data_IF_909869590537
#
_entry.id   IF_909869590537
#
_cell.length_a   1.000
_cell.length_b   1.000
_cell.length_c   1.000
_cell.angle_alpha   90.00
_cell.angle_beta   90.00
_cell.angle_gamma   90.00
#
_symmetry.space_group_name_H-M   'P 1'
#
loop_
_entity.id
_entity.type
_entity.pdbx_description
1 polymer ?
#
# COMPACT_ATOMS: atom_id res chain seq x y z
N UNK A 1 7.51 -24.84 18.99
CA UNK A 1 5.51 -24.65 18.67
C UNK A 1 5.72 -23.21 18.93
N UNK A 2 6.22 -22.31 20.02
CA UNK A 2 6.20 -21.08 20.57
C UNK A 2 7.49 -20.03 20.46
N UNK A 3 7.36 -18.78 20.04
CA UNK A 3 8.92 -18.50 20.18
C UNK A 3 9.38 -18.07 21.50
N UNK A 4 10.89 -18.29 21.58
CA UNK A 4 11.26 -18.37 23.17
C UNK A 4 11.02 -16.84 23.73
N UNK A 5 10.65 -16.06 23.34
CA UNK A 5 11.07 -14.90 23.92
C UNK A 5 9.18 -14.62 24.21
N UNK A 6 8.06 -15.07 23.51
CA UNK A 6 6.69 -14.85 23.86
C UNK A 6 6.85 -15.82 24.97
N UNK A 7 7.51 -17.16 24.85
CA UNK A 7 7.43 -18.16 26.25
C UNK A 7 7.92 -17.25 27.45
N UNK A 8 8.91 -16.82 27.11
CA UNK A 8 9.61 -16.18 28.48
C UNK A 8 8.70 -14.66 28.90
N UNK A 9 7.85 -13.96 28.58
CA UNK A 9 6.66 -13.35 28.45
C UNK A 9 5.65 -14.18 29.33
N UNK A 10 5.15 -14.74 28.62
CA UNK A 10 3.79 -15.48 29.32
C UNK A 10 4.24 -16.03 30.83
N UNK A 11 5.37 -17.04 30.80
CA UNK A 11 5.69 -17.10 31.95
C UNK A 11 5.98 -16.70 33.03
N UNK A 12 6.64 -15.58 32.94
CA UNK A 12 7.30 -14.70 33.87
C UNK A 12 6.31 -13.48 34.23
N UNK A 13 5.70 -12.94 33.59
CA UNK A 13 4.85 -11.92 33.13
C UNK A 13 3.49 -11.96 33.43
N UNK A 14 2.68 -13.42 32.88
CA UNK A 14 1.71 -13.97 32.32
C UNK A 14 0.80 -13.13 30.97
N UNK A 15 -0.21 -13.83 30.62
CA UNK A 15 -0.80 -13.28 29.87
C UNK A 15 -2.09 -13.20 29.77
N UNK A 16 -2.77 -12.65 28.81
CA UNK A 16 -4.20 -12.87 28.49
C UNK A 16 -4.63 -12.66 26.84
N UNK A 17 -4.17 -13.82 26.25
CA UNK A 17 -4.22 -14.32 24.61
C UNK A 17 -5.38 -13.81 24.23
N UNK A 18 -6.09 -14.69 25.32
CA UNK A 18 -7.83 -14.89 24.79
C UNK A 18 -8.67 -13.63 25.08
N UNK A 19 -8.50 -12.55 25.47
CA UNK A 19 -9.91 -11.54 25.89
C UNK A 19 -11.28 -12.13 26.20
N UNK A 20 -11.81 -13.23 25.60
CA UNK A 20 -12.98 -13.45 25.17
C UNK A 20 -12.85 -14.60 26.62
N UNK A 21 -11.96 -14.79 27.15
CA UNK A 21 -11.40 -15.73 27.84
C UNK A 21 -11.43 -15.35 29.21
N UNK A 22 -12.36 -16.01 29.94
CA UNK A 22 -12.12 -15.87 32.25
C UNK A 22 -10.42 -16.41 32.66
N UNK A 23 -10.14 -17.06 31.94
CA UNK A 23 -8.80 -17.65 32.22
C UNK A 23 -7.68 -17.01 32.02
N UNK A 24 -6.40 -16.44 32.65
CA UNK A 24 -5.12 -15.96 31.89
C UNK A 24 -3.90 -16.69 32.64
N UNK A 25 -3.06 -16.61 32.10
CA UNK A 25 -1.72 -17.22 32.62
C UNK A 25 -1.24 -16.45 33.97
N UNK A 26 -0.86 -17.35 35.06
CA UNK A 26 -0.46 -16.61 36.19
C UNK A 26 0.95 -16.00 36.02
N UNK A 27 1.41 -14.75 36.81
CA UNK A 27 2.86 -14.54 36.31
C UNK A 27 3.60 -15.37 37.79
N UNK A 28 4.53 -16.04 36.96
CA UNK A 28 5.32 -17.01 38.00
C UNK A 28 6.56 -16.18 38.38
N UNK A 29 7.21 -15.60 37.66
CA UNK A 29 8.68 -14.66 37.79
C UNK A 29 9.86 -16.05 37.10
N UNK A 30 10.57 -15.05 36.73
CA UNK A 30 11.69 -15.67 35.76
C UNK A 30 12.76 -16.61 36.71
N UNK A 31 12.45 -16.12 37.83
CA UNK A 31 13.84 -17.29 39.28
C UNK A 31 12.84 -18.94 38.90
N UNK A 32 11.46 -19.00 39.08
CA UNK A 32 10.78 -20.05 38.90
C UNK A 32 10.70 -20.63 37.42
N UNK A 33 10.56 -19.99 36.61
CA UNK A 33 10.14 -20.77 35.24
C UNK A 33 11.24 -20.34 34.27
N UNK A 34 12.39 -20.13 34.27
CA UNK A 34 13.20 -19.31 33.81
C UNK A 34 14.38 -20.76 32.72
N UNK A 35 13.94 -21.88 33.87
CA UNK A 35 14.70 -23.41 33.74
C UNK A 35 14.02 -24.01 32.62
N UNK A 36 12.40 -23.76 32.53
CA UNK A 36 11.66 -24.20 31.69
C UNK A 36 11.46 -24.22 30.60
N UNK A 37 11.89 -22.84 30.19
CA UNK A 37 12.27 -21.85 29.12
C UNK A 37 13.37 -22.36 28.30
N UNK A 38 14.31 -22.73 28.39
CA UNK A 38 15.11 -23.19 28.13
C UNK A 38 15.28 -24.94 27.58
N UNK A 39 14.61 -25.37 28.57
CA UNK A 39 14.24 -27.32 28.36
C UNK A 39 13.49 -27.03 26.94
N UNK A 40 12.33 -26.29 27.08
CA UNK A 40 11.21 -26.24 26.51
C UNK A 40 11.83 -26.00 24.71
N UNK A 41 12.57 -25.13 24.74
CA UNK A 41 13.74 -24.66 23.56
C UNK A 41 14.21 -25.80 23.26
N UNK A 42 14.56 -26.73 23.40
CA UNK A 42 15.82 -28.01 23.17
C UNK A 42 15.17 -29.46 23.09
N UNK A 43 13.98 -28.95 23.90
CA UNK A 43 12.89 -30.82 23.48
C UNK A 43 12.36 -30.50 22.50
N UNK A 44 11.60 -29.14 22.00
CA UNK A 44 10.77 -28.93 21.24
C UNK A 44 11.23 -28.65 19.63
N UNK A 45 12.78 -28.43 19.53
CA UNK A 45 13.41 -28.49 18.57
C UNK A 45 12.79 -28.99 17.31
N UNK A 46 12.39 -27.71 16.30
CA UNK A 46 11.77 -28.37 14.85
C UNK A 46 12.78 -28.43 14.25
N UNK A 47 13.44 -29.67 13.23
CA UNK A 47 13.88 -29.09 12.16
C UNK A 47 14.05 -27.67 10.97
N UNK A 48 15.05 -26.99 10.24
CA UNK A 48 14.35 -26.01 9.84
C UNK A 48 13.37 -26.63 8.90
N UNK A 49 12.45 -25.42 8.23
CA UNK A 49 12.17 -25.57 6.82
C UNK A 49 12.79 -24.99 5.63
N UNK A 50 12.43 -25.53 4.61
CA UNK A 50 12.90 -25.30 3.65
C UNK A 50 12.46 -23.88 3.03
N UNK A 51 13.27 -23.06 2.59
CA UNK A 51 13.13 -21.67 2.31
C UNK A 51 11.95 -21.28 1.29
N UNK A 52 11.32 -20.67 1.07
CA UNK A 52 9.91 -20.59 -0.01
C UNK A 52 10.40 -19.48 -0.50
N UNK A 53 10.48 -19.49 -2.06
CA UNK A 53 10.72 -18.51 -3.12
C UNK A 53 9.19 -17.99 -3.47
N UNK A 54 9.24 -16.46 -3.44
CA UNK A 54 7.66 -16.25 -3.74
C UNK A 54 7.64 -16.22 -5.62
N UNK A 55 6.79 -16.27 -6.09
CA UNK A 55 6.64 -16.08 -7.52
C UNK A 55 6.21 -14.66 -8.36
N UNK A 56 6.04 -13.99 -7.08
CA UNK A 56 5.43 -12.21 -7.45
C UNK A 56 6.18 -11.37 -6.07
N UNK A 57 5.74 -10.17 -6.41
CA UNK A 57 6.55 -9.28 -5.64
C UNK A 57 5.96 -9.55 -3.96
N UNK A 58 5.92 -9.04 -2.76
CA UNK A 58 6.01 -9.09 -1.50
C UNK A 58 4.15 -8.39 -1.50
N UNK A 59 4.18 -7.34 -1.60
CA UNK A 59 3.06 -6.16 -1.93
C UNK A 59 1.77 -7.62 -2.75
N UNK A 60 1.48 -8.16 -3.50
CA UNK A 60 0.64 -9.34 -4.26
C UNK A 60 0.73 -10.22 -3.36
N UNK A 61 1.92 -10.96 -2.91
CA UNK A 61 1.88 -12.05 -2.52
C UNK A 61 1.04 -11.50 -0.82
N UNK A 62 1.35 -10.84 0.11
CA UNK A 62 0.31 -10.24 0.54
C UNK A 62 -1.21 -9.62 0.42
N UNK A 63 -0.94 -9.51 -0.70
CA UNK A 63 -2.95 -9.16 -0.91
C UNK A 63 -3.62 -10.66 -1.25
N UNK A 64 -2.99 -11.23 -2.17
CA UNK A 64 -3.56 -12.54 -2.02
C UNK A 64 -3.38 -13.58 -0.48
N UNK A 65 -2.31 -13.44 0.39
CA UNK A 65 -3.05 -13.79 1.72
C UNK A 65 -3.81 -13.29 2.27
N UNK A 66 -4.24 -11.55 2.03
CA UNK A 66 -5.24 -11.06 2.50
C UNK A 66 -6.90 -11.99 2.56
N UNK A 67 -6.58 -12.24 0.60
CA UNK A 67 -7.69 -12.45 -0.12
C UNK A 67 -8.02 -13.95 0.75
N UNK A 68 -7.20 -14.90 0.60
CA UNK A 68 -7.09 -16.24 1.39
C UNK A 68 -8.14 -16.12 2.68
N UNK A 69 -7.22 -15.65 3.63
CA UNK A 69 -8.10 -14.86 4.92
C UNK A 69 -9.36 -14.99 5.23
N UNK A 70 -9.59 -14.10 4.44
CA UNK A 70 -10.91 -13.55 3.80
C UNK A 70 -12.23 -14.65 3.77
N UNK A 71 -13.71 -13.73 3.52
CA UNK A 71 -14.51 -14.37 3.62
C UNK A 71 -14.71 -15.16 2.52
N UNK A 72 -14.12 -14.36 1.14
CA UNK A 72 -14.11 -15.02 0.02
C UNK A 72 -13.86 -16.63 -0.47
N UNK A 73 -12.68 -17.21 0.42
CA UNK A 73 -11.62 -17.90 0.48
C UNK A 73 -11.46 -18.64 1.83
N UNK A 74 -10.74 -19.01 2.39
CA UNK A 74 -10.29 -19.60 3.53
C UNK A 74 -11.13 -19.23 4.84
N UNK A 75 -11.61 -18.14 4.94
CA UNK A 75 -13.06 -17.86 5.78
C UNK A 75 -11.89 -17.53 6.86
N UNK A 76 -10.76 -17.76 7.35
CA UNK A 76 -9.75 -17.81 8.32
C UNK A 76 -10.67 -16.82 9.75
N UNK A 77 -11.12 -15.46 9.03
CA UNK A 77 -11.70 -14.61 9.99
C UNK A 77 -13.22 -14.66 10.78
N UNK A 78 -14.05 -15.99 10.08
CA UNK A 78 -15.13 -16.79 10.68
C UNK A 78 -14.42 -16.97 12.08
N UNK A 79 -13.22 -17.40 12.82
CA UNK A 79 -12.91 -17.99 13.94
C UNK A 79 -11.95 -17.12 14.49
N UNK A 80 -11.08 -16.79 13.61
CA UNK A 80 -9.68 -15.70 14.32
C UNK A 80 -10.47 -14.06 13.89
N UNK A 81 -10.17 -13.27 15.32
CA UNK A 81 -10.42 -12.00 15.47
C UNK A 81 -9.10 -11.59 14.34
N UNK A 82 -9.14 -9.96 14.53
CA UNK A 82 -8.07 -9.21 13.49
C UNK A 82 -8.04 -7.74 14.61
N UNK A 83 -6.71 -7.82 15.19
CA UNK A 83 -6.93 -6.78 15.59
C UNK A 83 -8.00 -6.01 16.89
N UNK A 84 -8.98 -5.30 16.50
CA UNK A 84 -10.32 -4.58 17.00
C UNK A 84 -11.02 -5.38 16.30
N UNK A 85 -10.98 -6.23 15.23
CA UNK A 85 -12.13 -6.86 15.00
C UNK A 85 -12.23 -8.14 15.05
N UNK A 86 -13.93 -8.24 15.72
CA UNK A 86 -14.10 -9.20 15.99
C UNK A 86 -14.49 -10.44 15.25
N UNK A 87 -14.18 -11.74 15.40
CA UNK A 87 -14.67 -12.63 14.40
C UNK A 87 -15.95 -12.80 14.12
N UNK A 88 -16.23 -12.94 13.11
CA UNK A 88 -17.64 -13.02 12.40
C UNK A 88 -18.50 -13.98 12.69
N UNK A 89 -17.91 -15.08 13.14
CA UNK A 89 -18.76 -16.69 14.04
C UNK A 89 -18.13 -16.94 15.36
N UNK A 90 -16.95 -17.85 15.42
CA UNK A 90 -16.85 -18.55 16.96
C UNK A 90 -15.38 -17.63 17.26
N UNK A 91 -15.10 -16.86 18.62
CA UNK A 91 -14.42 -16.01 18.97
C UNK A 91 -12.52 -16.93 18.87
N UNK A 92 -11.75 -17.15 18.51
CA UNK A 92 -10.69 -17.49 18.80
C UNK A 92 -9.57 -16.08 18.82
N UNK A 93 -8.15 -16.90 18.69
CA UNK A 93 -6.78 -16.04 18.76
C UNK A 93 -6.98 -15.08 18.11
N UNK A 94 -6.47 -13.88 18.31
CA UNK A 94 -6.30 -12.86 17.21
C UNK A 94 -4.80 -13.32 16.53
N UNK A 95 -5.04 -13.21 14.85
CA UNK A 95 -4.33 -13.26 14.18
C UNK A 95 -3.09 -12.49 14.01
N UNK A 96 -3.15 -11.25 14.23
CA UNK A 96 -2.20 -10.24 14.19
C UNK A 96 -1.18 -10.10 15.02
N UNK A 97 -1.46 -11.66 16.20
CA UNK A 97 -0.07 -12.22 17.13
C UNK A 97 0.45 -12.85 16.79
N UNK A 98 0.19 -13.65 15.80
CA UNK A 98 0.68 -14.86 15.21
C UNK A 98 2.07 -15.24 15.03
N UNK A 99 2.73 -14.36 14.22
CA UNK A 99 4.18 -14.14 14.02
C UNK A 99 4.92 -13.77 15.34
N UNK A 100 4.26 -13.02 15.90
CA UNK A 100 4.77 -12.91 17.60
C UNK A 100 5.12 -14.41 18.35
N UNK A 101 4.05 -15.08 18.29
CA UNK A 101 3.70 -16.54 19.12
C UNK A 101 4.73 -17.47 18.76
N UNK A 102 4.44 -17.37 17.88
CA UNK A 102 4.47 -18.85 16.83
C UNK A 102 6.08 -18.96 16.01
N UNK A 103 6.66 -20.28 16.11
CA UNK A 103 7.53 -20.33 15.32
C UNK A 103 7.25 -20.43 13.90
N UNK A 104 7.88 -19.91 12.71
CA UNK A 104 6.91 -20.22 11.38
C UNK A 104 7.01 -21.77 11.07
N UNK A 105 7.89 -22.20 11.06
CA UNK A 105 7.52 -23.94 11.28
C UNK A 105 6.73 -24.69 11.49
N UNK A 106 6.54 -24.21 13.02
CA UNK A 106 4.95 -24.71 13.34
C UNK A 106 4.17 -23.58 12.83
N UNK A 107 3.67 -23.15 12.76
CA UNK A 107 2.71 -22.35 11.72
C UNK A 107 2.30 -23.26 10.43
N UNK A 108 3.20 -23.39 9.66
CA UNK A 108 3.29 -23.96 8.49
C UNK A 108 2.60 -25.05 8.88
N UNK A 109 3.26 -26.39 9.52
CA UNK A 109 3.05 -27.58 9.90
C UNK A 109 1.75 -27.31 10.28
N UNK A 110 1.16 -26.78 11.30
CA UNK A 110 -0.05 -26.61 11.97
C UNK A 110 -0.95 -26.20 10.94
N UNK A 111 -0.82 -25.79 9.71
CA UNK A 111 -1.68 -25.03 9.18
C UNK A 111 -2.08 -26.27 7.83
N UNK A 112 -0.96 -27.33 7.64
CA UNK A 112 -1.19 -27.65 6.57
C UNK A 112 -2.01 -29.31 7.71
N UNK A 113 -1.97 -29.81 8.70
CA UNK A 113 -2.83 -30.67 9.30
C UNK A 113 -3.12 -30.12 10.70
N UNK A 114 -4.02 -29.13 11.28
CA UNK A 114 -4.31 -29.25 12.44
C UNK A 114 -4.44 -30.09 13.25
N UNK A 115 -5.43 -30.83 12.61
CA UNK A 115 -5.68 -32.10 13.61
C UNK A 115 -4.93 -33.21 14.30
N UNK A 116 -4.16 -33.16 13.34
CA UNK A 116 -2.86 -34.08 13.70
C UNK A 116 -1.96 -33.60 14.90
N UNK A 117 -1.96 -32.22 14.93
CA UNK A 117 -1.41 -31.77 16.48
C UNK A 117 -2.39 -31.47 17.42
N UNK A 118 -3.57 -31.35 17.22
CA UNK A 118 -4.78 -31.12 18.24
C UNK A 118 -6.00 -31.83 17.68
N UNK A 119 -6.28 -33.08 18.59
CA UNK A 119 -6.86 -33.83 18.14
C UNK A 119 -8.71 -32.99 18.52
N UNK A 120 -9.41 -32.97 17.64
CA UNK A 120 -10.79 -32.27 18.55
C UNK A 120 -10.77 -31.03 17.98
N UNK A 121 -9.31 -30.60 17.12
CA UNK A 121 -9.34 -28.71 16.97
C UNK A 121 -10.73 -29.05 16.15
N UNK A 122 -11.19 -27.28 16.11
CA UNK A 122 -12.36 -27.13 15.04
C UNK A 122 -12.09 -26.47 13.90
N UNK A 123 -10.20 -25.86 13.41
CA UNK A 123 -10.02 -25.45 12.22
C UNK A 123 -9.59 -26.39 11.51
N UNK A 124 -10.24 -26.28 10.51
CA UNK A 124 -10.41 -27.25 9.11
C UNK A 124 -8.83 -27.14 8.33
N UNK A 125 -8.45 -28.36 8.20
CA UNK A 125 -7.65 -28.43 7.19
C UNK A 125 -7.98 -27.96 5.78
N UNK A 126 -7.21 -26.96 6.00
CA UNK A 126 -6.92 -25.80 4.30
C UNK A 126 -6.56 -26.83 3.15
N UNK A 127 -5.74 -27.57 3.64
CA UNK A 127 -4.57 -28.19 2.47
C UNK A 127 -5.14 -29.83 2.79
N UNK A 128 -6.26 -30.35 2.59
CA UNK A 128 -5.77 -31.62 2.53
C UNK A 128 -5.57 -32.36 2.09
N UNK A 129 -4.51 -32.91 2.42
CA UNK A 129 -3.25 -34.10 1.49
C UNK A 129 -2.16 -33.48 1.00
N UNK A 130 -1.72 -32.08 1.05
CA UNK A 130 -1.12 -31.11 0.55
C UNK A 130 -1.54 -30.16 -0.97
N UNK A 131 -3.34 -30.44 -0.68
CA UNK A 131 -3.66 -29.79 -1.73
C UNK A 131 -4.56 -28.52 -1.52
N UNK A 132 -4.11 -27.12 -1.74
CA UNK A 132 -5.08 -26.34 -1.69
C UNK A 132 -6.87 -26.28 -2.13
N UNK A 133 -7.64 -25.94 -1.33
CA UNK A 133 -8.94 -25.92 -1.04
C UNK A 133 -9.29 -24.15 -1.83
N UNK A 134 -8.34 -23.52 -2.38
CA UNK A 134 -8.45 -22.49 -3.29
C UNK A 134 -7.45 -22.55 -4.29
N UNK A 135 -7.45 -23.41 -5.20
CA UNK A 135 -6.39 -23.85 -6.11
C UNK A 135 -6.01 -22.17 -7.26
N UNK A 136 -6.73 -22.01 -7.11
CA UNK A 136 -6.40 -20.34 -8.17
C UNK A 136 -6.04 -19.56 -7.58
N UNK A 137 -5.44 -19.24 -6.00
CA UNK A 137 -4.00 -18.30 -5.60
C UNK A 137 -3.06 -18.89 -5.73
N UNK A 138 -2.12 -18.09 -5.83
CA UNK A 138 -0.94 -18.59 -6.10
C UNK A 138 -0.39 -20.06 -6.27
N UNK A 139 -1.07 -20.38 -7.76
CA UNK A 139 -1.23 -21.95 -8.64
C UNK A 139 -1.43 -22.80 -7.21
N UNK A 140 -2.06 -22.27 -6.52
CA UNK A 140 -2.66 -24.05 -5.05
C UNK A 140 -1.10 -24.38 -4.51
N UNK A 141 -0.25 -23.83 -4.77
CA UNK A 141 0.83 -24.41 -4.01
C UNK A 141 0.96 -23.90 -2.10
N UNK A 142 0.42 -25.13 -2.11
CA UNK A 142 0.09 -25.27 -0.54
C UNK A 142 1.57 -24.39 0.45
N UNK A 143 2.28 -24.34 0.48
CA UNK A 143 3.61 -24.17 0.68
C UNK A 143 4.05 -22.25 0.69
N UNK A 144 3.84 -21.96 -0.57
CA UNK A 144 3.71 -21.05 -1.12
C UNK A 144 2.58 -19.89 -0.66
N UNK A 145 1.88 -20.56 -0.22
CA UNK A 145 0.35 -20.09 0.13
C UNK A 145 0.34 -19.87 1.84
N UNK A 146 0.71 -20.76 2.29
CA UNK A 146 1.08 -20.87 4.18
C UNK A 146 2.42 -19.75 4.38
N UNK A 147 3.26 -19.29 3.25
CA UNK A 147 3.83 -19.18 3.41
C UNK A 147 3.56 -17.07 3.41
N UNK A 148 3.02 -17.03 2.03
CA UNK A 148 2.01 -15.37 2.14
C UNK A 148 1.44 -15.12 3.00
N UNK A 149 0.25 -15.96 3.81
CA UNK A 149 -0.07 -15.51 5.12
C UNK A 149 0.81 -15.44 6.02
N UNK A 150 1.95 -16.15 5.88
CA UNK A 150 2.98 -16.06 7.53
C UNK A 150 3.88 -14.45 7.25
N UNK A 151 3.87 -14.19 5.53
CA UNK A 151 4.20 -13.00 5.44
C UNK A 151 3.53 -11.75 5.68
N UNK A 152 2.16 -11.45 5.07
CA UNK A 152 1.16 -11.11 5.75
C UNK A 152 1.08 -10.60 7.10
N UNK A 153 0.93 -11.50 7.89
CA UNK A 153 0.80 -11.31 8.87
C UNK A 153 1.72 -10.79 10.17
N UNK A 154 3.00 -10.92 9.29
CA UNK A 154 4.62 -10.24 10.05
C UNK A 154 4.05 -8.48 10.09
N UNK A 155 3.00 -8.11 8.99
CA UNK A 155 2.61 -6.57 9.53
C UNK A 155 1.98 -6.17 10.68
N UNK A 156 1.79 -7.56 11.51
CA UNK A 156 0.81 -7.29 12.63
C UNK A 156 -0.26 -6.25 12.94
N UNK A 157 -0.40 -5.44 13.71
CA UNK A 157 -1.78 -4.64 13.55
C UNK A 157 -1.31 -3.31 12.57
N UNK A 158 -0.53 -3.27 11.68
CA UNK A 158 -0.49 -2.50 10.79
C UNK A 158 -0.97 -2.92 9.51
N UNK A 159 -1.33 -4.68 8.88
CA UNK A 159 -1.45 -5.45 8.23
C UNK A 159 -3.00 -5.19 7.94
N UNK A 160 -3.26 -5.02 6.39
CA UNK A 160 -4.60 -4.59 6.22
C UNK A 160 -5.94 -5.15 6.36
N UNK A 161 -6.62 -4.61 6.90
CA UNK A 161 -8.09 -6.07 7.06
C UNK A 161 -8.52 -6.55 6.19
N UNK A 162 -8.77 -7.96 6.29
CA UNK A 162 -8.89 -8.91 5.67
C UNK A 162 -10.61 -8.10 5.60
N UNK A 163 -11.26 -8.96 3.83
CA UNK A 163 -12.52 -8.86 3.49
C UNK A 163 -13.07 -9.45 4.59
N UNK A 164 -14.84 -8.99 4.43
CA UNK A 164 -15.72 -9.28 5.19
C UNK A 164 -15.79 -9.46 7.34
N UNK A 165 -14.29 -8.57 7.26
CA UNK A 165 -14.14 -8.17 8.78
C UNK A 165 -14.89 -6.48 8.94
N UNK A 166 -14.87 -5.79 7.77
CA UNK A 166 -15.38 -4.40 7.83
C UNK A 166 -16.72 -4.56 7.16
N UNK A 167 -17.13 -3.39 7.55
CA UNK A 167 -18.63 -3.19 6.22
C UNK A 167 -18.44 -3.28 5.09
N UNK A 168 -18.99 -3.81 4.41
CA UNK A 168 -19.21 -4.25 2.89
C UNK A 168 -18.36 -2.55 2.49
N UNK A 169 -17.52 -2.41 1.69
CA UNK A 169 -17.03 -1.41 0.90
C UNK A 169 -17.85 -1.57 -0.31
N UNK A 170 -18.47 -0.41 -0.73
CA UNK A 170 -19.06 -0.08 -2.26
C UNK A 170 -17.81 0.50 -2.47
N UNK A 171 -17.03 -0.72 -3.12
CA UNK A 171 -16.16 -0.57 -4.44
C UNK A 171 -16.46 0.09 -6.17
N UNK A 172 -16.31 1.13 -6.67
CA UNK A 172 -16.49 1.63 -7.52
C UNK A 172 -14.88 0.99 -8.57
N UNK A 173 -15.52 0.03 -9.92
CA UNK A 173 -15.12 -0.49 -10.85
C UNK A 173 -15.50 0.06 -11.68
N UNK A 174 -13.97 0.36 -12.28
CA UNK A 174 -13.79 0.74 -13.76
C UNK A 174 -13.90 -0.18 -14.84
N UNK A 175 -14.54 0.25 -15.73
CA UNK A 175 -15.07 -0.67 -16.91
C UNK A 175 -13.74 -0.25 -18.20
N UNK A 176 -14.82 -0.08 -19.92
CA UNK A 176 -13.97 0.20 -20.38
C UNK A 176 -13.61 1.86 -20.80
N UNK A 177 -14.16 2.62 -19.78
CA UNK A 177 -13.65 4.48 -19.46
C UNK A 177 -13.11 4.08 -17.78
N UNK A 178 -12.31 5.23 -17.80
CA UNK A 178 -11.74 5.21 -16.16
C UNK A 178 -13.13 5.91 -15.62
N UNK A 179 -12.95 5.90 -14.04
CA UNK A 179 -13.81 6.64 -13.37
C UNK A 179 -12.94 7.73 -12.97
N UNK A 180 -13.76 8.95 -12.88
CA UNK A 180 -13.30 10.09 -12.22
C UNK A 180 -14.15 10.39 -11.19
N UNK A 181 -13.52 10.24 -9.78
CA UNK A 181 -14.05 10.52 -8.55
C UNK A 181 -13.54 11.70 -7.83
N UNK A 182 -15.08 12.33 -7.64
CA UNK A 182 -14.24 13.69 -7.12
C UNK A 182 -14.87 13.47 -5.32
N UNK A 183 -14.30 13.79 -3.85
CA UNK A 183 -14.35 13.30 -2.86
C UNK A 183 -13.35 14.03 -1.76
N UNK A 184 -13.43 13.87 -0.67
CA UNK A 184 -12.65 13.58 0.32
C UNK A 184 -11.63 12.22 0.32
N UNK A 185 -10.40 12.56 -0.27
CA UNK A 185 -10.01 10.96 0.00
C UNK A 185 -8.74 11.53 1.08
N UNK A 186 -8.47 10.39 1.33
CA UNK A 186 -7.84 9.70 2.67
C UNK A 186 -6.36 10.84 1.99
N UNK A 187 -5.06 11.33 3.12
CA UNK A 187 -4.36 11.73 2.21
C UNK A 187 -4.18 13.15 1.65
N UNK A 188 -5.18 13.76 0.84
CA UNK A 188 -5.82 14.89 0.03
C UNK A 188 -6.01 15.43 0.84
N UNK A 189 -5.93 17.13 0.25
CA UNK A 189 -7.08 17.93 0.46
C UNK A 189 -8.44 17.68 0.22
N UNK A 190 -9.24 18.46 0.71
CA UNK A 190 -10.92 18.68 0.09
C UNK A 190 -11.23 18.19 -0.99
N UNK A 191 -10.21 18.89 -2.04
CA UNK A 191 -10.24 19.06 -3.33
C UNK A 191 -9.71 17.48 -4.40
N UNK A 192 -9.92 16.45 -3.48
CA UNK A 192 -9.08 15.30 -4.04
C UNK A 192 -10.10 14.81 -5.25
N UNK A 193 -9.63 14.10 -6.23
CA UNK A 193 -10.04 13.72 -7.88
C UNK A 193 -9.47 12.18 -7.56
N UNK A 194 -10.40 10.64 -7.58
CA UNK A 194 -9.37 9.70 -7.18
C UNK A 194 -9.77 9.44 -9.72
N UNK A 195 -8.81 8.61 -10.24
CA UNK A 195 -8.96 7.85 -11.07
C UNK A 195 -8.76 6.77 -11.27
N UNK A 196 -10.01 5.77 -11.73
CA UNK A 196 -9.44 4.90 -11.93
C UNK A 196 -9.79 4.16 -13.22
N UNK A 197 -8.54 3.05 -13.35
CA UNK A 197 -8.57 2.31 -14.57
C UNK A 197 -9.14 0.65 -14.42
N UNK A 198 -9.43 0.41 -15.52
CA UNK A 198 -9.48 -1.22 -15.62
C UNK A 198 -8.01 -1.73 -15.80
N UNK A 199 -7.28 -1.09 -16.19
CA UNK A 199 -5.75 -1.61 -15.94
C UNK A 199 -4.89 -1.95 -14.18
N UNK A 200 -5.50 -1.86 -13.40
CA UNK A 200 -5.49 -2.09 -12.13
C UNK A 200 -4.83 -0.71 -11.58
N UNK A 201 -4.00 0.50 -12.72
CA UNK A 201 -3.28 1.08 -11.81
C UNK A 201 -3.85 2.52 -11.92
N UNK A 202 -4.07 2.87 -10.41
CA UNK A 202 -4.88 4.08 -10.11
C UNK A 202 -4.27 5.10 -9.49
N UNK A 203 -4.49 6.41 -9.59
CA UNK A 203 -4.06 7.45 -8.41
C UNK A 203 -5.45 8.26 -7.90
N UNK A 204 -4.85 9.08 -7.13
CA UNK A 204 -5.42 10.48 -6.83
C UNK A 204 -4.91 11.69 -6.99
N UNK A 205 -5.71 12.98 -7.70
CA UNK A 205 -5.21 14.17 -8.05
C UNK A 205 -5.37 14.79 -7.00
N UNK A 206 -4.79 16.21 -6.71
CA UNK A 206 -5.33 17.22 -5.54
C UNK A 206 -5.53 18.25 -6.27
N UNK A 207 -6.77 18.86 -6.61
CA UNK A 207 -6.80 20.42 -7.28
C UNK A 207 -6.43 21.23 -6.47
N UNK A 208 -6.15 21.45 -4.88
CA UNK A 208 -5.45 22.19 -4.08
C UNK A 208 -4.37 22.81 -4.63
N UNK A 209 -3.26 21.37 -4.29
CA UNK A 209 -1.64 21.27 -4.63
C UNK A 209 -1.32 20.91 -6.49
N UNK A 210 -2.24 20.55 -7.13
CA UNK A 210 -2.18 21.01 -8.75
C UNK A 210 -1.42 19.14 -9.15
N UNK A 211 -1.41 18.25 -8.25
CA UNK A 211 -0.87 17.14 -8.76
C UNK A 211 -0.93 15.90 -8.13
N UNK A 212 -0.53 14.52 -8.43
CA UNK A 212 -0.62 13.70 -8.12
C UNK A 212 -0.53 13.06 -7.00
N UNK A 213 -1.24 12.99 -5.84
CA UNK A 213 -0.87 12.62 -4.19
C UNK A 213 -1.10 11.37 -3.80
N UNK A 214 -1.40 10.33 -4.62
CA UNK A 214 -1.40 9.20 -4.37
C UNK A 214 -1.34 7.94 -5.75
N UNK A 215 -0.99 6.86 -5.34
CA UNK A 215 -0.77 5.66 -6.41
C UNK A 215 -1.13 4.29 -5.97
N UNK A 216 -1.79 3.80 -6.95
CA UNK A 216 -2.11 2.25 -6.27
C UNK A 216 -2.48 1.56 -7.79
N UNK A 217 -2.02 0.16 -7.02
CA UNK A 217 -2.84 -1.16 -7.54
C UNK A 217 -3.93 -1.67 -7.28
N UNK A 218 -4.51 -2.46 -7.67
CA UNK A 218 -5.75 -3.55 -7.56
C UNK A 218 -7.22 -3.09 -8.07
N UNK A 219 -7.90 -2.92 -6.76
CA UNK A 219 -9.08 -2.42 -6.14
C UNK A 219 -9.37 -0.78 -6.15
N UNK A 220 -10.05 -0.15 -6.75
CA UNK A 220 -10.34 1.32 -7.00
C UNK A 220 -10.26 1.78 -6.06
N UNK A 221 -11.86 2.05 -5.40
CA UNK A 221 -11.88 3.14 -3.84
C UNK A 221 -13.34 2.53 -3.48
N UNK A 222 -13.30 2.53 -2.07
CA UNK A 222 -14.41 2.89 -1.33
C UNK A 222 -14.91 3.56 -1.44
N UNK A 223 -16.84 3.44 -2.07
CA UNK A 223 -17.50 5.05 -1.68
C UNK A 223 -18.83 4.87 -1.02
N UNK A 224 -18.14 3.52 0.08
CA UNK A 224 -19.14 3.19 1.29
C UNK A 224 -19.68 4.32 2.27
N UNK A 225 -18.61 5.30 2.77
CA UNK A 225 -18.37 5.96 3.60
C UNK A 225 -19.14 7.43 3.32
N UNK A 226 -19.57 7.63 2.05
CA UNK A 226 -20.81 8.72 1.03
C UNK A 226 -22.17 8.17 1.76
N UNK A 227 -22.47 6.88 1.99
CA UNK A 227 -23.85 6.60 1.63
C UNK A 227 -24.12 5.96 3.42
N UNK A 228 -22.88 6.30 4.16
CA UNK A 228 -23.38 5.92 5.99
C UNK A 228 -23.22 7.17 6.86
N UNK A 229 -24.34 7.45 7.37
CA UNK A 229 -24.85 8.74 8.10
C UNK A 229 -24.76 10.09 7.36
N UNK A 230 -23.70 11.14 8.35
CA UNK A 230 -23.30 12.06 7.70
C UNK A 230 -22.11 11.95 6.66
N UNK A 231 -21.57 10.94 6.78
CA UNK A 231 -20.50 10.46 5.57
C UNK A 231 -19.16 10.79 6.31
N UNK A 232 -19.09 9.79 7.17
CA UNK A 232 -18.13 9.72 8.55
C UNK A 232 -16.51 9.48 7.84
N UNK A 233 -15.61 10.48 8.18
CA UNK A 233 -14.77 10.65 7.06
C UNK A 233 -14.40 10.47 5.85
N UNK A 234 -13.30 10.19 5.39
CA UNK A 234 -12.59 9.78 3.69
C UNK A 234 -12.71 9.24 3.32
N UNK A 235 -12.98 9.15 1.85
CA UNK A 235 -12.91 7.80 1.01
C UNK A 235 -11.21 7.40 1.74
N UNK A 236 -11.41 5.92 1.29
CA UNK A 236 -9.67 4.93 1.14
C UNK A 236 -9.90 4.24 -0.38
N UNK A 237 -8.44 4.39 -0.92
CA UNK A 237 -8.20 3.30 -1.92
C UNK A 237 -8.23 1.90 -1.26
N UNK A 238 -9.32 0.90 -1.93
CA UNK A 238 -8.84 0.01 -1.52
C UNK A 238 -8.23 -1.23 -2.00
N UNK A 239 -7.55 -0.93 -3.27
CA UNK A 239 -6.51 -1.49 -3.58
C UNK A 239 -5.25 -1.92 -2.58
N UNK A 240 -3.83 -2.42 -2.74
CA UNK A 240 -3.30 -2.67 -2.53
C UNK A 240 -1.58 -1.77 -2.90
N UNK A 241 -0.69 -1.66 -2.32
CA UNK A 241 0.84 -1.02 -2.49
C UNK A 241 0.42 0.14 -2.42
N UNK A 242 -0.11 1.08 -2.05
CA UNK A 242 -0.59 3.09 -1.67
C UNK A 242 0.54 3.30 -1.73
N UNK A 243 1.23 4.41 -2.70
CA UNK A 243 2.38 4.98 -2.77
C UNK A 243 1.73 6.57 -2.35
N UNK A 244 2.37 7.50 -1.50
CA UNK A 244 2.42 8.95 -1.35
C UNK A 244 3.33 9.43 -1.98
N UNK A 245 2.82 10.60 -3.16
CA UNK A 245 3.55 11.54 -3.67
C UNK A 245 3.66 12.95 -3.16
N UNK A 246 4.83 13.72 -3.48
CA UNK A 246 5.12 14.99 -2.83
C UNK A 246 3.25 16.07 -2.76
N UNK A 247 3.04 17.00 -1.66
CA UNK A 247 2.44 18.15 -1.67
C UNK A 247 3.24 18.91 -1.73
N UNK A 248 2.55 20.37 -2.14
CA UNK A 248 3.00 21.88 -2.22
C UNK A 248 3.27 21.76 -3.69
N UNK A 249 3.53 22.90 -4.60
CA UNK A 249 3.29 23.45 -5.17
C UNK A 249 3.95 22.50 -6.56
N UNK A 250 4.13 22.12 -7.66
CA UNK A 250 4.66 21.34 -8.49
C UNK A 250 5.56 21.90 -9.31
N UNK A 251 5.88 23.08 -9.82
CA UNK A 251 6.66 23.98 -10.05
C UNK A 251 7.14 25.21 -9.68
N UNK A 252 8.07 25.32 -10.09
CA UNK A 252 8.83 26.36 -8.66
C UNK A 252 9.94 27.38 -9.87
N UNK A 253 9.96 28.65 -9.41
CA UNK A 253 11.46 29.44 -10.21
C UNK A 253 12.24 29.42 -9.06
N UNK A 254 13.53 28.81 -9.38
CA UNK A 254 15.08 28.63 -8.42
C UNK A 254 15.85 29.46 -9.05
N UNK A 255 16.51 30.56 -8.27
CA UNK A 255 17.82 31.00 -8.76
C UNK A 255 18.67 29.99 -8.57
N UNK A 256 18.92 29.25 -8.15
CA UNK A 256 19.51 28.58 -7.97
C UNK A 256 19.02 26.64 -7.45
N UNK A 257 19.77 25.67 -7.82
CA UNK A 257 19.59 24.66 -7.04
C UNK A 257 19.83 24.03 -5.40
N UNK A 258 20.38 25.07 -5.00
CA UNK A 258 20.63 25.27 -3.19
C UNK A 258 19.67 25.99 -2.94
N UNK A 259 18.18 26.75 -3.29
CA UNK A 259 17.44 27.57 -2.94
C UNK A 259 16.19 26.54 -2.65
N UNK A 260 15.38 26.44 -1.56
CA UNK A 260 14.34 25.76 -0.81
C UNK A 260 13.34 25.59 -1.73
N UNK A 261 12.50 24.66 -1.88
CA UNK A 261 11.38 24.43 -2.73
C UNK A 261 10.00 25.26 -2.08
N UNK A 262 9.62 25.86 -2.95
CA UNK A 262 7.98 26.45 -2.20
C UNK A 262 7.57 25.94 -1.44
N UNK A 263 6.75 25.67 -0.16
CA UNK A 263 5.80 25.47 0.77
C UNK A 263 4.86 26.29 0.74
N UNK A 264 4.04 25.62 1.35
CA UNK A 264 2.33 26.70 1.76
C UNK A 264 1.23 26.20 0.39
N UNK A 265 0.32 26.91 0.50
CA UNK A 265 -0.67 26.56 -0.49
C UNK A 265 -0.36 27.67 -1.42
N UNK A 266 -0.68 26.42 -2.81
CA UNK A 266 0.17 26.77 -4.03
C UNK A 266 -0.77 28.14 -5.23
N UNK A 267 -1.60 28.42 -4.49
CA UNK A 267 -2.37 30.00 -5.03
C UNK A 267 -1.33 31.31 -3.95
N UNK A 268 -1.13 30.68 -3.23
CA UNK A 268 0.50 31.69 -2.79
C UNK A 268 1.72 31.85 -3.81
N UNK A 269 1.68 30.92 -4.41
CA UNK A 269 2.73 31.00 -5.02
C UNK A 269 2.42 31.10 -6.52
N UNK A 270 1.16 31.96 -7.35
CA UNK A 270 0.94 31.68 -8.21
C UNK A 270 -0.33 30.94 -9.47
N UNK A 271 -0.39 29.76 -8.37
CA UNK A 271 -1.58 28.94 -8.99
C UNK A 271 -2.79 28.85 -9.38
N UNK A 272 -3.33 28.66 -10.02
CA UNK A 272 -5.18 28.64 -10.10
C UNK A 272 -5.53 27.37 -11.02
N UNK A 273 -6.21 26.24 -10.26
CA UNK A 273 -6.87 25.43 -10.92
C UNK A 273 -7.72 25.77 -11.27
N UNK A 274 -7.86 24.96 -12.84
CA UNK A 274 -8.82 25.67 -13.87
C UNK A 274 -9.84 24.43 -14.53
N UNK A 275 -10.07 23.15 -13.40
CA UNK A 275 -10.60 22.48 -13.72
C UNK A 275 -9.97 21.23 -14.50
N UNK A 276 -10.89 20.29 -14.66
CA UNK A 276 -10.47 19.25 -16.28
C UNK A 276 -11.15 19.04 -16.98
N UNK A 277 -10.10 18.26 -18.08
CA UNK A 277 -11.76 17.84 -19.95
C UNK A 277 -11.42 16.51 -19.44
N UNK A 278 -12.67 16.18 -20.54
CA UNK A 278 -12.32 14.40 -20.87
C UNK A 278 -12.06 14.52 -21.91
N UNK A 279 -11.49 13.00 -22.56
CA UNK A 279 -11.31 12.68 -23.97
C UNK A 279 -12.21 12.35 -23.90
N UNK A 280 -12.27 11.51 -25.64
CA UNK A 280 -13.81 10.76 -26.13
C UNK A 280 -13.66 9.43 -25.18
N UNK A 281 -12.70 8.92 -24.57
CA UNK A 281 -12.23 7.64 -23.49
C UNK A 281 -12.28 7.91 -22.22
N UNK A 282 -12.78 9.16 -22.02
CA UNK A 282 -13.17 9.59 -20.75
C UNK A 282 -12.55 10.00 -19.72
N UNK A 283 -10.80 9.97 -20.40
CA UNK A 283 -9.51 10.10 -19.14
C UNK A 283 -9.20 11.43 -19.41
N UNK A 284 -9.09 12.09 -17.99
CA UNK A 284 -9.44 13.58 -17.52
C UNK A 284 -7.73 14.07 -17.79
N UNK A 285 -8.05 15.16 -18.45
CA UNK A 285 -7.07 16.44 -18.78
C UNK A 285 -6.67 17.69 -17.65
N UNK A 286 -6.14 17.39 -16.68
CA UNK A 286 -6.12 18.46 -15.71
C UNK A 286 -5.50 19.82 -16.23
N UNK A 287 -6.38 21.11 -15.68
CA UNK A 287 -5.91 22.34 -16.17
C UNK A 287 -5.46 23.33 -15.62
N UNK A 288 -4.69 23.71 -15.77
CA UNK A 288 -4.49 24.80 -14.20
C UNK A 288 -3.35 25.87 -14.46
N UNK A 289 -3.00 27.38 -13.86
CA UNK A 289 -2.26 28.35 -14.73
C UNK A 289 -0.90 27.95 -13.45
N UNK A 290 0.03 28.73 -13.84
CA UNK A 290 1.14 28.96 -13.29
C UNK A 290 1.70 30.33 -13.33
N UNK A 291 1.31 31.70 -12.56
CA UNK A 291 1.29 32.71 -13.02
C UNK A 291 1.06 32.92 -14.51
N UNK A 292 1.92 33.20 -15.21
CA UNK A 292 1.38 33.32 -16.62
C UNK A 292 1.42 32.65 -17.55
N UNK A 293 1.67 31.34 -17.32
CA UNK A 293 2.15 30.01 -18.04
C UNK A 293 0.58 29.13 -17.60
N UNK A 294 0.00 28.63 -18.96
CA UNK A 294 -0.95 27.46 -18.86
C UNK A 294 -0.10 25.80 -18.42
N UNK A 295 -0.95 25.27 -17.54
CA UNK A 295 -0.41 23.78 -17.70
C UNK A 295 -1.10 22.84 -17.63
N UNK A 296 -1.19 21.67 -18.73
CA UNK A 296 -2.03 20.08 -18.59
C UNK A 296 -1.43 19.35 -17.75
N UNK A 297 -1.84 18.43 -17.22
CA UNK A 297 -1.58 17.55 -16.31
C UNK A 297 -2.08 16.22 -16.51
N UNK A 298 -2.19 15.12 -17.83
CA UNK A 298 -2.47 13.72 -17.88
C UNK A 298 -1.92 12.40 -17.58
N UNK A 299 -2.73 11.41 -17.01
CA UNK A 299 -2.83 10.37 -16.48
C UNK A 299 -2.73 8.84 -17.10
N UNK A 300 -2.13 8.17 -17.52
CA UNK A 300 -2.61 6.98 -17.96
C UNK A 300 -2.07 6.19 -17.30
N UNK A 301 -2.75 4.64 -17.65
CA UNK A 301 -1.55 3.25 -17.39
C UNK A 301 -0.65 3.47 -18.71
N UNK A 302 0.26 2.72 -17.85
CA UNK A 302 1.17 1.95 -18.80
C UNK A 302 1.47 0.87 -18.57
N UNK A 303 1.44 -0.10 -19.89
CA UNK A 303 1.91 -1.77 -19.86
C UNK A 303 3.16 -1.84 -19.36
N UNK A 304 3.34 -2.35 -18.10
CA UNK A 304 4.23 -3.30 -17.45
C UNK A 304 4.27 -4.48 -16.82
N UNK A 305 5.14 -4.91 -16.51
CA UNK A 305 5.34 -6.11 -15.78
C UNK A 305 5.97 -6.17 -14.50
N UNK A 306 5.52 -6.66 -13.31
CA UNK A 306 4.52 -7.60 -13.29
C UNK A 306 2.69 -6.63 -12.66
N UNK A 307 3.17 -5.40 -12.61
CA UNK A 307 2.20 -4.46 -12.24
C UNK A 307 2.00 -3.47 -13.60
N UNK A 308 0.84 -2.92 -13.72
CA UNK A 308 1.15 -1.72 -14.95
C UNK A 308 1.16 -0.60 -14.00
N UNK A 309 1.90 0.38 -14.48
CA UNK A 309 2.56 1.30 -14.32
C UNK A 309 1.57 2.44 -14.68
N UNK A 310 1.76 4.07 -14.35
CA UNK A 310 1.43 5.66 -14.52
C UNK A 310 2.29 6.03 -15.63
N UNK A 311 1.62 6.56 -16.87
CA UNK A 311 2.75 7.19 -17.71
C UNK A 311 1.48 9.20 -17.42
N UNK A 312 2.29 9.47 -16.89
CA UNK A 312 2.28 11.22 -16.40
C UNK A 312 2.47 12.32 -17.79
N UNK A 313 1.97 12.83 -18.04
CA UNK A 313 2.15 13.71 -19.28
C UNK A 313 2.18 15.35 -19.18
N UNK A 314 3.14 16.00 -18.80
CA UNK A 314 3.03 17.42 -17.92
C UNK A 314 3.41 18.84 -18.73
N UNK A 315 2.11 19.10 -19.56
CA UNK A 315 2.61 20.15 -20.46
C UNK A 315 2.41 21.91 -20.22
N UNK A 316 3.93 22.34 -20.14
CA UNK A 316 3.78 23.95 -19.60
C UNK A 316 3.43 24.89 -20.85
N UNK A 317 2.71 25.62 -21.27
CA UNK A 317 2.76 26.69 -22.00
C UNK A 317 2.37 28.38 -21.63
N UNK A 318 3.77 28.89 -21.41
CA UNK A 318 3.65 30.32 -20.94
C UNK A 318 3.25 31.51 -22.04
N UNK A 319 2.96 32.03 -21.36
CA UNK A 319 2.61 33.61 -22.54
C UNK A 319 4.02 34.35 -22.54
N UNK A 320 4.96 34.61 -21.33
CA UNK A 320 6.52 34.81 -21.11
C UNK A 320 6.94 33.77 -21.46
N UNK A 321 8.67 34.32 -21.47
CA UNK A 321 9.76 33.20 -21.29
C UNK A 321 9.92 33.01 -19.62
N UNK A 322 9.70 31.77 -19.77
CA UNK A 322 9.83 31.52 -18.65
C UNK A 322 11.54 30.84 -18.41
N UNK A 323 12.07 31.58 -16.91
CA UNK A 323 13.29 30.84 -16.92
C UNK A 323 13.49 30.46 -15.44
N UNK A 324 14.67 29.27 -15.41
CA UNK A 324 15.04 29.20 -14.26
C UNK A 324 13.46 27.88 -13.65
N UNK A 325 12.52 27.96 -14.24
CA UNK A 325 11.51 26.89 -13.75
C UNK A 325 12.10 25.18 -13.56
N UNK A 326 11.33 24.93 -12.53
CA UNK A 326 11.33 23.42 -12.69
C UNK A 326 10.64 23.22 -12.06
N UNK A 327 9.80 21.51 -12.34
CA UNK A 327 8.82 20.53 -11.89
C UNK A 327 9.41 19.79 -11.25
N UNK A 328 9.07 19.79 -9.96
CA UNK A 328 9.31 18.61 -9.04
C UNK A 328 8.27 17.49 -9.47
N UNK A 329 8.86 16.34 -9.12
CA UNK A 329 8.27 14.82 -9.68
C UNK A 329 7.85 14.34 -8.27
N UNK A 330 9.26 14.35 -7.03
CA UNK A 330 9.00 13.63 -6.23
C UNK A 330 10.00 14.41 -5.03
N UNK A 331 9.76 14.02 -3.64
CA UNK A 331 10.52 14.49 -3.19
C UNK A 331 10.15 12.96 -1.59
N UNK A 332 11.61 12.72 -0.98
CA UNK A 332 11.58 11.34 -0.43
C UNK A 332 12.59 11.23 0.45
N UNK A 333 12.97 10.25 1.84
CA UNK A 333 14.09 10.48 1.82
C UNK A 333 15.10 9.23 1.53
N UNK A 334 15.25 8.75 0.38
CA UNK A 334 15.77 8.02 -0.41
C UNK A 334 15.72 7.89 -1.67
N UNK A 335 16.94 8.37 -2.41
CA UNK A 335 17.06 8.02 -4.13
C UNK A 335 17.99 7.76 -4.26
N UNK A 336 17.63 6.87 -5.45
CA UNK A 336 19.07 5.45 -6.08
C UNK A 336 18.84 5.85 -7.38
N UNK A 337 19.71 6.31 -8.56
CA UNK A 337 19.42 5.70 -9.69
C UNK A 337 19.53 4.27 -10.07
N UNK A 338 19.12 4.04 -11.04
CA UNK A 338 19.16 2.54 -11.67
C UNK A 338 18.64 2.77 -13.25
N UNK A 339 19.58 2.08 -14.19
CA UNK A 339 18.63 1.56 -15.65
C UNK A 339 18.26 2.79 -16.08
N UNK A 340 18.85 4.22 -16.01
CA UNK A 340 18.63 5.07 -15.98
C UNK A 340 16.82 5.77 -15.70
N UNK A 341 16.53 5.26 -15.21
CA UNK A 341 15.58 5.97 -14.10
C UNK A 341 15.95 6.24 -12.49
N UNK A 342 15.30 6.93 -11.93
CA UNK A 342 15.36 7.53 -10.94
C UNK A 342 14.31 6.75 -9.70
N UNK A 343 14.74 6.28 -8.62
CA UNK A 343 13.93 5.21 -7.57
C UNK A 343 13.50 6.58 -6.41
N UNK A 344 12.47 6.74 -5.88
CA UNK A 344 12.73 7.77 -4.45
C UNK A 344 11.18 6.97 -3.91
N UNK A 345 11.54 6.72 -2.61
CA UNK A 345 11.21 5.77 -1.46
C UNK A 345 10.26 4.75 -2.25
N UNK A 346 10.64 4.01 -2.85
CA UNK A 346 9.80 2.91 -3.99
C UNK A 346 9.10 3.23 -4.94
N UNK A 347 9.51 4.27 -5.54
CA UNK A 347 8.48 5.08 -6.67
C UNK A 347 9.56 4.94 -7.59
N UNK A 348 9.50 4.40 -9.02
CA UNK A 348 10.86 4.74 -10.06
C UNK A 348 9.96 5.06 -11.13
N UNK A 349 10.74 6.44 -11.13
CA UNK A 349 10.74 7.29 -12.27
C UNK A 349 11.57 7.25 -13.56
N UNK A 350 11.02 7.34 -14.97
CA UNK A 350 11.45 7.38 -16.09
C UNK A 350 11.09 8.34 -16.73
N UNK A 351 12.09 9.36 -17.22
CA UNK A 351 12.23 10.64 -17.53
C UNK A 351 11.98 10.51 -19.49
N UNK A 352 10.85 10.92 -19.91
CA UNK A 352 11.64 11.52 -21.45
C UNK A 352 11.38 12.27 -22.05
N UNK A 353 12.63 12.63 -23.17
CA UNK A 353 12.86 13.93 -23.32
C UNK A 353 13.42 15.13 -22.75
N UNK A 354 14.09 14.91 -21.06
CA UNK A 354 14.14 15.96 -20.60
C UNK A 354 15.27 15.08 -19.48
N UNK A 355 16.38 15.61 -19.15
CA UNK A 355 17.50 15.46 -18.29
C UNK A 355 17.16 15.87 -16.79
N UNK A 356 16.84 14.92 -15.96
CA UNK A 356 16.01 15.19 -14.44
C UNK A 356 17.37 15.12 -13.76
N UNK A 357 17.16 15.82 -12.77
CA UNK A 357 18.31 16.30 -11.40
C UNK A 357 17.82 15.83 -10.10
N UNK A 358 18.66 15.37 -9.77
CA UNK A 358 18.20 14.17 -8.17
C UNK A 358 19.12 15.56 -7.07
N UNK A 359 18.68 15.97 -6.19
CA UNK A 359 19.45 17.14 -5.32
C UNK A 359 18.97 16.69 -4.07
N UNK A 360 19.94 17.24 -3.10
CA UNK A 360 19.26 17.17 -1.47
C UNK A 360 19.50 18.14 -1.08
N UNK A 361 18.41 19.09 -0.06
CA UNK A 361 17.89 19.82 0.20
C UNK A 361 17.38 19.44 1.59
N UNK A 362 16.99 19.54 2.95
CA UNK A 362 16.75 19.78 4.46
C UNK A 362 16.79 18.52 4.43
N UNK A 363 17.71 17.18 4.31
CA UNK A 363 17.78 15.90 4.35
C UNK A 363 16.64 15.12 3.76
N UNK A 364 16.08 15.67 2.48
CA UNK A 364 15.32 14.70 1.60
C UNK A 364 15.75 14.99 0.32
N UNK A 365 15.43 13.98 -0.59
CA UNK A 365 16.21 13.85 -1.98
C UNK A 365 15.12 14.39 -2.77
N UNK A 366 15.45 15.37 -3.75
CA UNK A 366 14.17 15.47 -4.64
C UNK A 366 14.18 15.59 -6.51
N UNK A 367 13.52 14.57 -7.04
CA UNK A 367 13.97 15.10 -8.20
C UNK A 367 12.68 16.15 -9.25
N UNK A 368 13.84 16.78 -9.78
CA UNK A 368 13.35 18.00 -10.48
C UNK A 368 13.25 17.99 -12.03
N UNK A 369 12.98 18.44 -12.84
CA UNK A 369 13.00 17.87 -14.25
C UNK A 369 12.98 19.76 -14.82
N UNK A 370 13.88 20.44 -15.73
CA UNK A 370 14.17 21.90 -16.12
C UNK A 370 12.71 21.99 -17.12
N UNK A 371 12.07 22.95 -16.94
CA UNK A 371 11.06 23.62 -17.88
C UNK A 371 11.25 24.99 -17.91
N UNK A 372 12.63 24.92 -18.73
CA UNK A 372 12.66 26.49 -19.19
C UNK A 372 12.16 26.49 -20.76
N UNK A 373 11.13 27.62 -20.72
CA UNK A 373 10.49 27.61 -22.11
C UNK A 373 10.41 28.94 -22.48
N UNK A 374 10.80 29.28 -23.84
CA UNK A 374 10.34 30.70 -24.38
C UNK A 374 8.92 31.24 -24.58
N UNK A 375 8.58 32.30 -24.62
CA UNK A 375 7.09 32.87 -24.78
C UNK A 375 6.74 32.25 -26.21
N UNK A 376 5.32 31.97 -26.25
CA UNK A 376 4.99 30.96 -27.12
C UNK A 376 5.30 29.56 -27.76
N UNK A 377 6.05 28.92 -26.88
CA UNK A 377 6.68 27.76 -26.92
C UNK A 377 6.16 26.88 -26.29
N UNK A 378 6.13 25.31 -26.38
CA UNK A 378 5.67 24.62 -24.83
C UNK A 378 6.70 23.75 -24.63
N UNK A 379 6.76 22.97 -23.73
CA UNK A 379 7.60 22.24 -23.12
C UNK A 379 6.66 20.74 -22.42
N UNK A 380 7.06 19.67 -23.06
CA UNK A 380 5.87 18.73 -22.72
C UNK A 380 7.53 17.67 -21.95
N UNK A 381 7.10 16.91 -20.90
CA UNK A 381 7.52 16.15 -20.32
C UNK A 381 7.10 15.16 -20.40
N UNK A 382 7.05 13.76 -20.02
CA UNK A 382 6.36 11.99 -20.30
C UNK A 382 7.34 11.96 -18.80
N UNK A 383 6.60 11.04 -18.00
CA UNK A 383 7.45 10.55 -16.80
C UNK A 383 6.13 9.44 -16.42
N UNK A 384 6.99 8.05 -17.16
CA UNK A 384 6.86 6.38 -16.25
C UNK A 384 6.91 6.72 -15.06
N UNK A 385 5.84 6.26 -14.58
CA UNK A 385 6.18 5.91 -12.58
C UNK A 385 5.64 4.27 -12.72
N UNK A 386 6.27 3.50 -12.22
CA UNK A 386 6.60 2.23 -11.67
C UNK A 386 6.95 2.01 -10.12
N UNK A 387 5.97 1.09 -8.97
CA UNK A 387 6.11 0.63 -8.11
C UNK A 387 5.82 -1.08 -7.96
#
# INVERSE_FOLDING_TARGET
KLNENWLKTILNEGAKDRPYMATRMPKFGASQTGSLVTLFASTDALGEDKPVTFPEPEHRIKADARLMIGDQALSCIKCHTFDKYAATGIQSLDMTTMTRRLRREWFHRYLLDPQKYRSGTRMPAAWPKGRSVVPHILNGDSDVQIEAIWTYLLDGKNAKVPSGLQREAIELRPGDRPIVYRNFIEGLSPRGIAVGFAAKAHFAWDAEHMTPRLIWHGAFIDAAKHWVDRGPGNQVPLGDHVMTLPAGPPLASLESLDGAWPDGNPRDNGFAFKGYSLDKAGVPTFKYRWNEATVTDTILPFETSPDNGLQRTVTVAPANKLENAWLRIASGQNAEESDGAVIVDGVRFQIEGKEPIVRTINNRRELLIPMTVNAGETATVRIIMTW
#
